data_IF_372907349597
#
_entry.id   IF_372907349597
#
_cell.length_a   1.000
_cell.length_b   1.000
_cell.length_c   1.000
_cell.angle_alpha   90.00
_cell.angle_beta   90.00
_cell.angle_gamma   90.00
#
_symmetry.space_group_name_H-M   'P 1'
#
loop_
_entity.id
_entity.type
_entity.pdbx_description
1 polymer ?
#
# COMPACT_ATOMS: atom_id res chain seq x y z
N UNK A 1 -32.47 -16.38 -0.75
CA UNK A 1 -31.86 -15.17 -1.52
C UNK A 1 -32.28 -15.10 -3.24
N UNK A 2 -32.76 -13.80 -3.32
CA UNK A 2 -33.00 -14.23 -5.07
C UNK A 2 -32.46 -14.34 -6.49
N UNK A 3 -32.19 -15.09 -7.16
CA UNK A 3 -31.19 -14.88 -8.26
C UNK A 3 -30.30 -13.88 -8.65
N UNK A 4 -31.18 -12.90 -8.68
CA UNK A 4 -30.53 -11.36 -8.67
C UNK A 4 -29.23 -11.18 -7.84
N UNK A 5 -29.53 -11.30 -6.78
CA UNK A 5 -28.50 -11.03 -5.53
C UNK A 5 -27.46 -11.74 -5.44
N UNK A 6 -27.72 -13.32 -5.95
CA UNK A 6 -26.30 -14.24 -6.75
C UNK A 6 -25.23 -13.90 -7.77
N UNK A 7 -26.14 -12.55 -8.65
CA UNK A 7 -25.25 -12.61 -9.86
C UNK A 7 -24.60 -11.20 -9.33
N UNK A 8 -25.53 -10.83 -8.68
CA UNK A 8 -24.91 -9.45 -8.15
C UNK A 8 -23.51 -9.62 -7.19
N UNK A 9 -23.49 -10.35 -6.55
CA UNK A 9 -22.37 -10.53 -5.50
C UNK A 9 -20.92 -11.38 -6.70
N UNK A 10 -21.58 -12.18 -7.49
CA UNK A 10 -20.38 -12.33 -8.46
C UNK A 10 -19.26 -11.50 -9.31
N UNK A 11 -20.33 -9.99 -9.21
CA UNK A 11 -19.74 -8.83 -10.03
C UNK A 11 -18.94 -8.11 -8.97
N UNK A 12 -19.44 -8.21 -7.88
CA UNK A 12 -19.72 -7.25 -6.62
C UNK A 12 -17.85 -6.74 -6.35
N UNK A 13 -16.82 -8.25 -6.03
CA UNK A 13 -15.73 -8.65 -5.62
C UNK A 13 -15.18 -7.96 -6.89
N UNK A 14 -15.16 -8.38 -8.17
CA UNK A 14 -14.54 -7.53 -9.36
C UNK A 14 -14.85 -6.05 -8.91
N UNK A 15 -15.43 -5.88 -8.86
CA UNK A 15 -16.13 -3.99 -8.55
C UNK A 15 -15.41 -3.52 -7.92
N UNK A 16 -14.91 -3.75 -6.68
CA UNK A 16 -14.40 -4.00 -4.97
C UNK A 16 -12.92 -3.54 -5.43
N UNK A 17 -12.46 -4.86 -6.10
CA UNK A 17 -11.10 -5.17 -6.64
C UNK A 17 -10.50 -3.67 -7.59
N UNK A 18 -11.60 -3.61 -8.30
CA UNK A 18 -11.06 -2.40 -9.23
C UNK A 18 -11.43 -0.85 -8.85
N UNK A 19 -11.77 -1.00 -7.70
CA UNK A 19 -12.11 0.27 -7.34
C UNK A 19 -11.14 0.40 -6.21
N UNK A 20 -10.05 -0.48 -5.61
CA UNK A 20 -9.27 -0.43 -5.11
C UNK A 20 -8.16 -0.40 -5.81
N UNK A 21 -7.59 -0.86 -6.97
CA UNK A 21 -6.70 -0.78 -8.38
C UNK A 21 -5.98 0.61 -8.79
N UNK A 22 -7.33 1.20 -8.44
CA UNK A 22 -6.90 2.58 -8.85
C UNK A 22 -5.42 2.98 -8.38
N UNK A 23 -5.78 3.00 -6.80
CA UNK A 23 -4.33 3.79 -6.27
C UNK A 23 -3.23 2.82 -6.84
N UNK A 24 -2.64 1.81 -6.74
CA UNK A 24 -1.71 1.13 -7.32
C UNK A 24 -1.51 1.46 -8.94
N UNK A 25 -2.54 1.62 -9.61
CA UNK A 25 -2.11 1.95 -10.75
C UNK A 25 -2.00 2.89 -11.25
N UNK A 26 -2.59 4.24 -10.54
CA UNK A 26 -1.77 5.50 -10.50
C UNK A 26 -0.54 5.83 -10.11
N UNK A 27 0.27 5.10 -9.10
CA UNK A 27 1.24 4.70 -8.58
C UNK A 27 2.42 4.07 -9.70
N UNK A 28 1.83 2.97 -9.97
CA UNK A 28 2.76 2.20 -11.16
C UNK A 28 3.03 2.78 -12.28
N UNK A 29 1.90 2.70 -12.75
CA UNK A 29 2.26 2.99 -14.15
C UNK A 29 2.77 3.96 -14.97
N UNK A 30 2.79 4.83 -13.62
CA UNK A 30 3.89 6.32 -13.89
C UNK A 30 5.25 6.30 -13.51
N UNK A 31 5.88 5.18 -13.23
CA UNK A 31 7.07 5.29 -12.48
C UNK A 31 8.09 5.12 -13.70
N UNK A 32 7.41 4.04 -14.75
CA UNK A 32 8.43 4.01 -16.00
C UNK A 32 8.38 5.85 -16.86
N UNK A 33 7.93 6.63 -16.60
CA UNK A 33 7.72 8.09 -16.97
C UNK A 33 8.34 8.87 -16.49
N UNK A 34 8.64 8.72 -15.34
CA UNK A 34 9.16 9.72 -14.52
C UNK A 34 10.30 10.32 -14.88
N UNK A 35 11.28 9.96 -15.81
CA UNK A 35 12.27 10.10 -16.49
C UNK A 35 12.09 11.35 -17.69
N UNK A 36 10.63 11.01 -18.36
CA UNK A 36 10.50 12.04 -19.27
C UNK A 36 10.10 12.81 -19.50
N UNK A 37 9.04 12.61 -17.66
CA UNK A 37 8.25 13.78 -17.07
C UNK A 37 9.52 14.48 -16.38
N UNK A 38 10.21 14.72 -15.87
CA UNK A 38 11.64 14.90 -15.75
C UNK A 38 12.17 16.48 -16.31
N UNK A 39 12.18 15.52 -17.76
CA UNK A 39 13.03 15.97 -19.38
C UNK A 39 11.50 17.11 -19.72
N UNK A 40 10.64 16.59 -19.73
CA UNK A 40 9.53 17.52 -20.62
C UNK A 40 8.71 18.86 -19.37
N UNK A 41 9.12 18.60 -18.15
CA UNK A 41 8.84 19.82 -16.98
C UNK A 41 10.33 20.20 -16.85
N UNK A 42 11.21 20.43 -17.24
CA UNK A 42 12.61 21.00 -17.39
C UNK A 42 13.00 21.10 -15.76
N UNK A 43 12.91 19.32 -14.87
CA UNK A 43 12.85 19.51 -13.07
C UNK A 43 14.28 18.71 -12.90
N UNK A 44 14.50 18.44 -11.65
CA UNK A 44 15.29 17.40 -11.43
C UNK A 44 14.21 16.31 -11.41
N UNK A 45 14.99 15.11 -11.45
CA UNK A 45 14.38 13.38 -11.28
C UNK A 45 13.91 13.24 -9.74
N UNK A 46 14.72 14.01 -9.08
CA UNK A 46 14.24 14.25 -7.33
C UNK A 46 12.86 14.97 -7.22
N UNK A 47 12.35 15.99 -8.04
CA UNK A 47 11.39 16.31 -8.24
C UNK A 47 10.37 16.20 -8.12
N UNK A 48 10.14 14.65 -9.30
CA UNK A 48 9.66 14.57 -9.66
C UNK A 48 8.98 12.79 -8.82
N UNK A 49 10.48 12.62 -8.16
CA UNK A 49 10.06 11.37 -7.14
C UNK A 49 9.27 12.06 -5.78
N UNK A 50 9.40 13.14 -5.71
CA UNK A 50 8.50 13.78 -4.86
C UNK A 50 7.11 13.42 -4.91
N UNK A 51 6.38 13.62 -6.34
CA UNK A 51 5.24 13.40 -6.63
C UNK A 51 4.55 12.08 -6.37
N UNK A 52 5.47 11.12 -5.73
CA UNK A 52 4.60 9.78 -5.31
C UNK A 52 4.76 10.01 -3.64
N UNK A 53 5.56 10.53 -2.72
CA UNK A 53 5.36 11.02 -1.38
C UNK A 53 4.36 12.09 -1.27
N UNK A 54 4.08 13.39 -2.47
CA UNK A 54 2.70 13.64 -2.14
C UNK A 54 1.53 13.21 -2.92
N UNK A 55 1.38 12.14 -3.25
CA UNK A 55 0.46 11.03 -3.70
C UNK A 55 -0.14 10.81 -2.33
N UNK A 56 1.36 9.77 -1.70
CA UNK A 56 0.84 8.93 -0.27
C UNK A 56 0.76 9.87 0.79
N UNK A 57 1.22 11.50 0.88
CA UNK A 57 0.33 12.09 1.85
C UNK A 57 -1.05 12.97 1.35
N UNK A 58 -1.31 12.53 0.16
CA UNK A 58 -2.65 12.82 0.02
C UNK A 58 -3.42 12.03 0.16
N UNK A 59 -3.29 10.79 0.14
CA UNK A 59 -4.08 9.73 0.21
C UNK A 59 -4.21 9.08 1.68
N UNK A 60 -3.12 9.26 2.38
CA UNK A 60 -3.15 9.34 4.45
C UNK A 60 -3.93 10.72 4.60
N UNK A 61 -3.61 11.58 4.24
CA UNK A 61 -4.96 12.55 4.73
C UNK A 61 -6.47 12.61 3.98
N UNK A 62 -6.69 12.21 2.94
CA UNK A 62 -8.10 11.63 2.56
C UNK A 62 -8.13 10.63 3.54
N UNK A 63 -7.47 9.53 4.01
CA UNK A 63 -8.21 8.45 4.32
C UNK A 63 -8.87 9.17 6.12
N UNK A 64 -7.89 9.70 6.85
CA UNK A 64 -8.81 10.68 8.22
C UNK A 64 -9.77 11.28 7.85
N UNK A 65 -9.87 11.92 6.53
CA UNK A 65 -11.09 12.87 6.22
C UNK A 65 -12.07 11.48 6.12
N UNK A 66 -12.05 10.61 4.78
CA UNK A 66 -12.72 10.16 4.52
C UNK A 66 -13.15 8.91 5.03
N UNK A 67 -12.24 8.45 6.23
CA UNK A 67 -12.65 7.00 7.28
C UNK A 67 -13.87 7.68 7.83
N UNK A 68 -13.78 8.24 8.85
CA UNK A 68 -15.41 8.53 9.50
C UNK A 68 -16.26 8.78 8.41
N UNK A 69 -16.46 9.45 6.98
CA UNK A 69 -17.27 10.07 6.37
C UNK A 69 -18.09 8.81 5.83
N UNK A 70 -17.31 7.31 5.52
CA UNK A 70 -18.06 6.34 5.22
C UNK A 70 -18.60 5.25 6.21
N UNK A 71 -18.65 5.24 7.45
CA UNK A 71 -19.55 5.48 8.52
C UNK A 71 -20.72 6.02 8.36
N UNK A 72 -20.79 7.39 8.24
CA UNK A 72 -21.58 8.17 8.44
C UNK A 72 -22.93 8.32 6.48
N UNK A 73 -22.16 8.51 5.78
CA UNK A 73 -22.43 8.48 4.39
C UNK A 73 -22.97 6.84 3.98
N UNK A 74 -23.56 7.44 2.49
CA UNK A 74 -23.69 6.71 1.49
C UNK A 74 -22.54 5.84 0.75
N UNK A 75 -21.89 4.63 0.93
CA UNK A 75 -20.96 3.77 0.30
C UNK A 75 -20.68 4.56 -1.13
N UNK A 76 -21.51 4.68 -2.04
CA UNK A 76 -22.23 4.74 -3.17
C UNK A 76 -21.90 6.01 -3.67
N UNK A 77 -22.11 6.94 -2.60
CA UNK A 77 -21.91 8.30 -3.23
C UNK A 77 -20.43 8.84 -2.86
N UNK A 78 -19.95 8.10 -1.85
CA UNK A 78 -18.55 8.40 -1.25
C UNK A 78 -17.38 7.53 -2.40
N UNK A 79 -17.83 6.76 -2.93
CA UNK A 79 -17.40 5.51 -4.35
C UNK A 79 -17.21 6.34 -5.22
N UNK A 80 -18.04 7.42 -5.92
CA UNK A 80 -18.76 8.01 -6.57
C UNK A 80 -18.08 9.32 -6.92
N UNK A 81 -17.97 9.72 -5.68
CA UNK A 81 -17.07 10.52 -5.43
C UNK A 81 -15.40 10.74 -5.61
N UNK A 82 -15.21 9.90 -5.31
CA UNK A 82 -13.95 9.34 -5.26
C UNK A 82 -13.35 9.18 -6.32
N UNK A 83 -14.09 8.16 -7.16
CA UNK A 83 -13.52 8.09 -8.48
C UNK A 83 -13.88 9.14 -9.78
N UNK A 84 -14.99 9.50 -9.26
CA UNK A 84 -15.41 10.99 -10.36
C UNK A 84 -13.74 12.09 -10.07
N UNK A 85 -13.51 12.19 -9.11
CA UNK A 85 -13.02 12.93 -8.69
C UNK A 85 -11.42 12.76 -9.28
N UNK A 86 -11.10 11.77 -8.81
CA UNK A 86 -9.98 10.95 -9.25
C UNK A 86 -10.03 10.99 -10.88
N UNK A 87 -11.03 10.95 -11.74
CA UNK A 87 -10.72 11.00 -13.40
C UNK A 87 -10.55 12.21 -13.80
N UNK A 88 -11.34 13.44 -13.11
CA UNK A 88 -10.98 14.31 -13.53
C UNK A 88 -9.65 15.20 -13.00
N UNK A 89 -9.37 14.57 -11.94
CA UNK A 89 -7.73 14.68 -11.40
C UNK A 89 -7.01 14.07 -12.09
N UNK A 90 -6.90 12.94 -12.99
CA UNK A 90 -5.88 12.60 -13.92
C UNK A 90 -6.32 12.89 -15.40
N UNK A 91 -7.31 14.12 -15.52
CA UNK A 91 -7.25 14.81 -16.85
C UNK A 91 -6.84 16.14 -17.04
N UNK A 92 -6.62 16.37 -15.62
CA UNK A 92 -5.83 17.75 -15.14
C UNK A 92 -4.21 17.67 -15.73
N UNK A 93 -3.86 16.53 -14.99
CA UNK A 93 -2.16 15.94 -14.96
C UNK A 93 -1.91 16.41 -16.62
N UNK A 94 -1.89 15.57 -17.37
CA UNK A 94 -1.18 16.22 -18.91
C UNK A 94 -1.27 18.00 -19.71
N UNK A 95 -2.03 18.52 -18.65
CA UNK A 95 -2.47 19.92 -19.04
C UNK A 95 -1.33 20.91 -17.76
N UNK A 96 -0.72 20.40 -17.11
CA UNK A 96 0.10 21.10 -16.39
C UNK A 96 1.42 21.63 -17.25
N UNK A 97 1.67 22.68 -16.36
CA UNK A 97 3.22 23.75 -17.26
C UNK A 97 4.58 23.25 -16.80
N UNK A 98 4.28 22.83 -15.35
CA UNK A 98 5.41 22.81 -13.99
C UNK A 98 5.53 22.07 -12.96
N UNK A 99 6.55 21.75 -12.67
CA UNK A 99 6.34 20.57 -11.26
C UNK A 99 5.19 20.82 -10.81
N UNK A 100 5.20 22.27 -9.77
CA UNK A 100 4.50 22.96 -8.64
C UNK A 100 2.66 22.03 -9.08
N UNK A 101 2.75 22.52 -9.92
CA UNK A 101 0.93 21.84 -10.35
C UNK A 101 1.10 20.64 -10.62
N UNK A 102 1.83 19.71 -11.24
CA UNK A 102 1.97 18.37 -11.44
C UNK A 102 1.91 17.89 -9.87
N UNK A 103 2.40 18.22 -8.64
CA UNK A 103 2.45 17.89 -7.24
C UNK A 103 1.01 18.08 -6.45
N UNK A 104 0.77 19.42 -7.12
CA UNK A 104 -0.83 19.39 -6.48
C UNK A 104 -2.05 19.13 -7.43
N UNK A 105 -2.24 18.44 -8.10
CA UNK A 105 -2.94 17.89 -8.89
C UNK A 105 -2.81 16.34 -8.40
N UNK A 106 -1.44 15.63 -8.41
CA UNK A 106 -1.23 14.36 -7.94
C UNK A 106 -1.87 14.49 -6.39
N UNK A 107 -1.53 15.41 -5.22
CA UNK A 107 -2.24 15.75 -3.95
C UNK A 107 -3.59 15.47 -4.31
N UNK A 108 -4.26 16.16 -4.77
CA UNK A 108 -6.09 15.79 -5.21
C UNK A 108 -6.57 14.77 -5.40
N UNK A 109 -5.87 14.41 -6.70
CA UNK A 109 -5.59 12.66 -7.53
C UNK A 109 -5.96 11.93 -6.27
N UNK A 110 -5.14 12.12 -5.08
CA UNK A 110 -5.10 10.92 -4.08
C UNK A 110 -5.80 11.19 -2.92
N UNK A 111 -6.18 12.73 -2.32
CA UNK A 111 -6.75 13.20 -1.65
C UNK A 111 -7.93 12.28 -1.53
N UNK A 112 -8.73 12.45 -3.15
CA UNK A 112 -9.99 12.23 -3.33
C UNK A 112 -10.49 10.60 -3.70
N UNK A 113 -9.17 9.87 -4.23
CA UNK A 113 -9.15 8.27 -4.59
C UNK A 113 -9.67 7.92 -3.09
N UNK A 114 -9.10 8.38 -2.23
CA UNK A 114 -8.94 7.72 -0.99
C UNK A 114 -10.55 7.49 -0.67
N UNK A 115 -11.28 8.78 -0.63
CA UNK A 115 -12.91 8.50 -0.26
C UNK A 115 -13.78 6.94 -1.28
N UNK A 116 -13.01 6.54 -2.35
CA UNK A 116 -13.65 5.15 -2.96
C UNK A 116 -12.80 4.23 -2.43
N UNK A 117 -11.63 4.17 -2.29
CA UNK A 117 -11.00 2.94 -1.40
C UNK A 117 -11.53 2.76 0.15
N UNK A 118 -11.55 3.70 1.10
CA UNK A 118 -11.99 3.23 1.92
C UNK A 118 -12.79 2.39 2.65
N UNK A 119 -13.91 2.68 1.23
CA UNK A 119 -15.27 2.10 1.36
C UNK A 119 -15.29 1.01 1.34
N UNK A 120 -14.43 0.19 0.43
CA UNK A 120 -14.52 -1.50 0.24
C UNK A 120 -14.07 -2.41 1.36
N UNK A 121 -13.45 -2.20 2.51
CA UNK A 121 -13.19 -2.89 3.14
C UNK A 121 -14.86 -3.37 4.29
N UNK A 122 -15.39 -2.07 4.52
CA UNK A 122 -16.59 -2.17 5.01
C UNK A 122 -17.83 -2.60 3.78
N UNK A 123 -17.81 -2.37 2.62
CA UNK A 123 -18.97 -3.66 1.54
C UNK A 123 -18.47 -4.67 1.52
N UNK A 124 -16.86 -4.66 1.58
CA UNK A 124 -17.08 -6.54 1.56
C UNK A 124 -17.48 -7.35 2.81
N UNK A 125 -17.18 -6.52 3.90
CA UNK A 125 -17.81 -6.99 5.75
C UNK A 125 -19.30 -7.08 5.05
N UNK A 126 -20.08 -6.07 4.34
CA UNK A 126 -21.37 -5.90 4.40
C UNK A 126 -22.08 -7.08 3.72
N UNK A 127 -21.75 -7.42 2.20
CA UNK A 127 -21.65 -8.32 1.32
C UNK A 127 -21.72 -9.86 2.06
N UNK A 128 -20.42 -10.07 2.36
CA UNK A 128 -19.37 -11.39 2.89
C UNK A 128 -20.02 -11.63 4.52
N UNK A 129 -20.64 -10.91 5.20
CA UNK A 129 -20.81 -11.16 6.72
C UNK A 129 -19.71 -12.36 7.83
N UNK A 130 -20.24 -13.31 7.75
CA UNK A 130 -19.22 -14.24 8.17
C UNK A 130 -18.43 -14.68 7.50
N UNK A 131 -18.15 -14.57 6.33
CA UNK A 131 -17.00 -14.75 5.32
C UNK A 131 -16.34 -13.71 4.87
N UNK A 132 -16.18 -12.96 5.67
CA UNK A 132 -15.54 -11.33 5.44
C UNK A 132 -13.70 -11.56 4.78
N UNK A 133 -13.28 -12.33 6.23
CA UNK A 133 -11.89 -12.60 5.56
C UNK A 133 -11.84 -13.60 4.18
N UNK A 134 -12.55 -13.75 3.69
CA UNK A 134 -12.52 -14.59 2.06
C UNK A 134 -12.54 -13.69 1.37
N UNK A 135 -13.60 -13.09 1.78
CA UNK A 135 -14.25 -11.89 0.16
C UNK A 135 -12.97 -10.93 0.30
N UNK A 136 -12.22 -10.01 1.47
CA UNK A 136 -11.10 -9.35 1.61
C UNK A 136 -9.54 -10.50 0.77
N UNK A 137 -9.81 -11.41 1.07
CA UNK A 137 -8.21 -12.58 0.04
C UNK A 137 -8.75 -12.17 -1.01
N UNK A 138 -9.87 -12.37 -1.56
CA UNK A 138 -10.30 -12.45 -2.98
C UNK A 138 -9.92 -10.92 -3.67
N UNK A 139 -10.25 -10.05 -2.89
CA UNK A 139 -10.27 -8.66 -3.14
C UNK A 139 -8.61 -8.05 -3.85
N UNK A 140 -7.68 -8.70 -2.28
CA UNK A 140 -6.17 -8.80 -2.05
C UNK A 140 -5.71 -9.09 -3.45
N UNK A 141 -5.87 -10.58 -3.63
CA UNK A 141 -5.07 -11.24 -5.02
C UNK A 141 -6.08 -10.43 -6.22
N UNK A 142 -6.44 -10.08 -6.44
CA UNK A 142 -6.62 -9.39 -7.66
C UNK A 142 -5.76 -8.09 -7.81
N UNK A 143 -6.14 -7.35 -6.54
CA UNK A 143 -5.11 -6.08 -6.06
C UNK A 143 -3.29 -6.14 -6.53
N UNK A 144 -2.97 -7.55 -5.72
CA UNK A 144 -1.81 -7.73 -6.45
C UNK A 144 -1.20 -8.51 -7.88
N UNK A 145 -2.46 -8.40 -9.28
CA UNK A 145 -1.87 -8.05 -10.42
C UNK A 145 -1.75 -7.06 -10.83
N UNK A 146 -2.58 -5.68 -10.15
CA UNK A 146 -2.30 -4.66 -10.65
C UNK A 146 -0.65 -3.93 -10.68
N UNK A 147 0.05 -4.24 -9.30
CA UNK A 147 1.48 -3.90 -9.51
C UNK A 147 2.46 -4.61 -10.54
N UNK A 148 1.77 -6.10 -10.71
CA UNK A 148 2.53 -6.60 -11.83
C UNK A 148 2.23 -6.52 -13.19
N UNK A 149 1.36 -5.98 -13.75
CA UNK A 149 0.87 -5.14 -15.38
C UNK A 149 1.30 -3.94 -15.20
N UNK A 150 1.07 -3.64 -13.88
CA UNK A 150 0.55 -1.65 -14.17
C UNK A 150 1.95 -0.68 -15.15
N UNK A 151 3.49 -1.26 -14.49
CA UNK A 151 4.78 -0.56 -15.49
C UNK A 151 4.59 -1.06 -16.82
N UNK A 152 3.97 -1.92 -16.90
CA UNK A 152 4.60 -2.84 -18.49
C UNK A 152 3.52 -2.00 -19.45
N UNK A 153 2.43 -1.47 -18.73
CA UNK A 153 1.77 -1.02 -19.36
C UNK A 153 1.41 0.42 -19.41
N UNK A 154 2.20 0.95 -18.58
CA UNK A 154 3.33 2.40 -18.38
C UNK A 154 4.15 2.27 -19.62
N UNK A 155 5.29 1.65 -19.47
CA UNK A 155 6.17 1.72 -20.84
C UNK A 155 5.65 1.19 -22.17
N UNK A 156 4.42 0.44 -22.24
CA UNK A 156 4.14 0.28 -23.91
C UNK A 156 3.17 1.75 -24.25
N UNK A 157 2.67 2.40 -23.18
CA UNK A 157 1.86 3.80 -23.25
C UNK A 157 2.72 4.92 -23.71
N UNK A 158 4.09 4.83 -23.23
CA UNK A 158 5.33 5.49 -23.39
C UNK A 158 5.94 6.00 -24.60
N UNK A 159 5.88 4.27 -25.03
CA UNK A 159 6.54 3.83 -26.27
C UNK A 159 5.31 4.51 -27.51
N UNK A 160 4.33 4.37 -27.39
CA UNK A 160 3.35 4.48 -28.14
C UNK A 160 3.04 5.96 -28.45
N UNK A 161 2.99 6.80 -27.50
CA UNK A 161 2.52 8.18 -27.56
C UNK A 161 3.58 9.43 -26.44
N UNK A 162 3.52 9.35 -25.23
CA UNK A 162 3.93 10.00 -24.09
C UNK A 162 3.57 9.50 -23.26
N UNK A 163 3.91 10.19 -21.83
CA UNK A 163 3.93 10.22 -20.53
C UNK A 163 2.02 10.76 -20.38
N UNK A 164 1.42 11.84 -20.88
CA UNK A 164 0.47 12.33 -20.89
C UNK A 164 -1.00 11.04 -20.69
N UNK A 165 -0.56 10.17 -21.76
CA UNK A 165 -1.59 8.97 -22.32
C UNK A 165 -1.59 8.07 -21.07
N UNK A 166 -0.91 7.87 -19.79
CA UNK A 166 -1.03 7.00 -18.69
C UNK A 166 -1.82 7.86 -18.31
N UNK A 167 -2.12 9.01 -17.82
CA UNK A 167 -3.10 10.13 -17.11
C UNK A 167 -4.30 9.62 -17.75
N UNK A 168 -4.36 9.59 -19.23
CA UNK A 168 -5.80 9.48 -19.61
C UNK A 168 -6.39 8.33 -19.84
N UNK A 169 -5.48 6.84 -19.26
CA UNK A 169 -5.48 5.98 -19.86
C UNK A 169 -6.15 5.73 -17.77
N UNK A 170 -5.55 6.19 -16.83
CA UNK A 170 -6.09 6.36 -15.91
C UNK A 170 -7.15 7.23 -15.74
N UNK A 171 -8.06 8.04 -16.37
CA UNK A 171 -8.67 9.00 -16.46
C UNK A 171 -10.23 8.05 -16.83
N UNK A 172 -9.92 7.14 -18.44
CA UNK A 172 -10.57 5.88 -18.85
C UNK A 172 -11.36 4.99 -18.45
N UNK A 173 -10.18 4.31 -17.45
CA UNK A 173 -10.65 3.22 -16.25
C UNK A 173 -11.22 3.74 -15.07
N UNK A 174 -10.87 4.85 -14.45
CA UNK A 174 -11.91 5.19 -13.32
C UNK A 174 -12.64 5.86 -13.68
N UNK A 175 -13.48 6.21 -14.90
CA UNK A 175 -14.69 6.61 -15.44
C UNK A 175 -15.36 5.54 -15.77
N UNK A 176 -14.61 4.24 -16.51
CA UNK A 176 -15.49 3.19 -16.59
C UNK A 176 -15.69 2.32 -15.23
N UNK A 177 -15.03 2.09 -14.03
CA UNK A 177 -15.54 1.70 -12.70
C UNK A 177 -16.58 2.73 -12.16
N UNK A 178 -16.69 3.90 -12.60
CA UNK A 178 -17.58 4.80 -11.73
C UNK A 178 -19.02 4.62 -12.06
N UNK A 179 -18.93 4.88 -13.81
CA UNK A 179 -20.39 3.77 -14.43
C UNK A 179 -20.73 2.36 -14.18
N UNK A 180 -19.72 1.74 -13.58
CA UNK A 180 -19.90 0.26 -12.95
C UNK A 180 -20.34 0.40 -11.42
N UNK A 181 -20.25 1.13 -10.91
CA UNK A 181 -20.41 1.13 -9.69
C UNK A 181 -21.97 2.37 -9.40
N UNK A 182 -22.55 3.40 -10.29
CA UNK A 182 -23.84 3.71 -10.74
C UNK A 182 -24.42 2.47 -11.13
N UNK A 183 -24.24 2.02 -11.91
CA UNK A 183 -24.63 0.63 -12.56
C UNK A 183 -25.18 -0.25 -10.92
N UNK A 184 -24.03 -1.03 -10.71
CA UNK A 184 -24.16 -2.18 -9.55
C UNK A 184 -23.89 -2.39 -8.27
N UNK A 185 -23.05 -1.09 -7.66
CA UNK A 185 -23.11 -0.82 -6.40
C UNK A 185 -24.07 -0.40 -5.82
N UNK A 186 -24.80 -1.37 -4.80
CA UNK A 186 -26.36 -0.75 -4.14
C UNK A 186 -26.07 0.46 -3.23
N UNK A 187 -27.01 1.33 -3.12
CA UNK A 187 -26.45 1.89 -2.28
C UNK A 187 -27.13 1.75 -0.85
N UNK A 188 -26.62 2.26 -0.04
CA UNK A 188 -26.65 1.41 1.80
C UNK A 188 -27.90 1.65 1.91
N UNK A 189 -28.92 0.66 2.29
CA UNK A 189 -29.77 0.53 3.38
C UNK A 189 -29.78 0.46 4.78
N UNK A 190 -30.24 1.30 5.62
CA UNK A 190 -30.59 1.26 7.07
C UNK A 190 -30.47 -0.27 7.51
N UNK A 191 -30.78 -1.36 6.44
CA UNK A 191 -31.40 -2.64 6.73
C UNK A 191 -30.13 -3.22 6.63
N UNK A 192 -29.82 -4.22 7.43
CA UNK A 192 -29.14 -5.30 6.98
C UNK A 192 -29.71 -6.37 5.79
N UNK A 193 -28.47 -6.62 4.88
CA UNK A 193 -28.99 -7.17 3.58
C UNK A 193 -29.07 -8.81 3.51
N UNK A 194 -28.35 -8.87 4.88
CA UNK A 194 -28.15 -10.72 5.44
C UNK A 194 -29.42 -10.97 6.45
N UNK A 195 -29.65 -10.09 7.16
CA UNK A 195 -30.81 -10.18 8.43
C UNK A 195 -31.94 -9.37 7.98
N UNK A 196 -32.34 -8.70 7.45
CA UNK A 196 -33.32 -7.90 6.73
C UNK A 196 -33.31 -6.71 8.05
N UNK A 197 -32.97 -6.94 9.49
CA UNK A 197 -33.22 -6.26 10.31
C UNK A 197 -32.55 -4.36 10.28
N UNK A 198 -32.83 -3.53 10.88
CA UNK A 198 -32.27 -2.48 10.82
C UNK A 198 -30.67 -2.40 11.81
N UNK A 199 -29.49 -2.05 10.44
CA UNK A 199 -28.57 -1.89 11.49
C UNK A 199 -28.18 -1.28 12.96
N UNK A 200 -28.02 -1.94 13.87
CA UNK A 200 -27.24 -1.58 15.06
C UNK A 200 -26.52 0.12 15.36
N UNK A 201 -27.45 0.91 16.08
CA UNK A 201 -26.44 2.21 15.72
C UNK A 201 -25.16 1.61 16.64
N UNK A 202 -24.21 2.08 15.90
CA UNK A 202 -22.74 1.69 15.97
C UNK A 202 -22.75 3.03 16.55
N UNK A 203 -21.52 2.97 17.74
CA UNK A 203 -21.06 4.08 18.78
C UNK A 203 -19.87 4.55 17.82
N UNK A 204 -20.27 5.70 17.17
CA UNK A 204 -19.07 6.45 16.33
C UNK A 204 -18.23 7.16 17.55
N UNK A 205 -16.92 6.38 17.58
CA UNK A 205 -15.81 6.69 17.80
C UNK A 205 -15.27 7.93 17.27
N UNK A 206 -14.92 9.02 18.09
CA UNK A 206 -13.86 10.63 17.23
C UNK A 206 -12.70 9.84 16.39
N UNK A 207 -11.98 10.61 15.53
CA UNK A 207 -10.96 10.00 15.06
C UNK A 207 -9.54 9.97 16.17
N UNK A 208 -9.88 11.23 16.92
CA UNK A 208 -9.07 11.20 18.32
C UNK A 208 -8.93 9.77 18.73
N UNK A 209 -9.98 9.42 19.21
CA UNK A 209 -10.79 8.49 19.97
C UNK A 209 -9.81 7.44 19.45
N UNK A 210 -10.31 7.02 18.27
CA UNK A 210 -9.52 5.86 16.92
C UNK A 210 -7.81 5.91 17.59
N UNK A 211 -7.18 6.78 17.18
CA UNK A 211 -5.94 6.86 17.24
C UNK A 211 -5.52 6.34 18.10
N UNK A 212 -6.19 6.84 19.84
CA UNK A 212 -5.95 6.60 21.33
C UNK A 212 -5.96 5.44 21.47
N UNK A 213 -6.94 5.03 20.86
CA UNK A 213 -7.03 3.67 21.53
C UNK A 213 -5.81 2.37 20.60
N UNK A 214 -5.38 3.10 19.65
CA UNK A 214 -4.30 2.34 19.27
C UNK A 214 -3.03 2.48 19.72
N UNK A 215 -2.93 3.47 19.04
CA UNK A 215 -1.20 4.67 20.12
C UNK A 215 -1.09 3.98 21.27
N UNK A 216 -2.20 4.20 21.92
CA UNK A 216 -2.11 4.31 23.41
C UNK A 216 -2.07 2.18 24.25
N UNK A 217 -2.03 1.48 23.54
CA UNK A 217 -1.60 0.28 23.50
C UNK A 217 -0.04 -0.14 23.85
N UNK A 218 0.75 -0.44 24.98
CA UNK A 218 2.37 -0.28 25.15
C UNK A 218 2.29 -2.05 24.58
N UNK A 219 1.50 -2.95 24.31
CA UNK A 219 1.55 -3.88 23.69
C UNK A 219 1.56 -4.15 22.15
N UNK A 220 1.19 -3.64 21.77
CA UNK A 220 1.14 -3.49 20.28
C UNK A 220 2.04 -2.33 20.10
N UNK A 221 2.62 -1.60 20.49
CA UNK A 221 3.41 -0.08 20.08
C UNK A 221 4.87 -0.84 19.08
N UNK A 222 5.14 -1.91 19.35
CA UNK A 222 6.55 -2.58 18.86
C UNK A 222 6.46 -3.11 17.31
N UNK A 223 5.20 -3.89 17.29
CA UNK A 223 4.80 -4.55 16.14
C UNK A 223 3.90 -3.25 15.00
N UNK A 224 3.35 -2.46 15.82
CA UNK A 224 3.09 -0.80 15.08
C UNK A 224 4.37 -0.29 14.25
N UNK A 225 5.28 -0.03 15.16
CA UNK A 225 6.44 0.43 14.38
C UNK A 225 7.44 -0.72 13.59
N UNK A 226 7.26 -1.85 13.83
CA UNK A 226 8.04 -2.84 12.75
C UNK A 226 6.89 -2.77 11.29
N UNK A 227 5.88 -2.62 11.51
CA UNK A 227 4.19 -2.54 10.33
C UNK A 227 4.68 -1.04 9.87
N UNK A 228 4.96 0.03 10.40
CA UNK A 228 5.43 1.46 10.37
C UNK A 228 6.58 1.42 9.34
N UNK A 229 7.63 0.65 9.72
CA UNK A 229 8.95 0.90 9.11
C UNK A 229 9.34 0.20 7.97
N UNK A 230 8.55 -1.28 7.92
CA UNK A 230 8.42 -2.26 6.88
C UNK A 230 7.85 -1.40 5.48
N UNK A 231 7.08 -0.91 5.86
CA UNK A 231 6.46 0.43 4.81
C UNK A 231 6.66 1.61 4.44
N UNK A 232 8.11 1.86 5.34
CA UNK A 232 8.73 2.63 4.92
C UNK A 232 9.71 2.01 4.02
N UNK A 233 10.12 1.38 4.12
CA UNK A 233 11.05 0.50 3.39
C UNK A 233 10.65 0.13 1.89
N UNK A 234 8.84 0.00 2.21
CA UNK A 234 8.39 -0.67 0.75
C UNK A 234 8.45 0.57 -0.10
N UNK A 235 7.98 1.68 0.58
CA UNK A 235 7.43 2.64 -0.34
C UNK A 235 9.21 3.47 -1.04
N UNK A 236 10.18 3.19 0.31
CA UNK A 236 11.43 3.45 -0.65
C UNK A 236 11.48 3.11 -1.64
N UNK A 237 11.34 1.70 -2.00
CA UNK A 237 11.56 0.96 -2.75
C UNK A 237 10.44 1.68 -4.56
N UNK A 238 9.60 1.56 -3.79
CA UNK A 238 8.67 2.26 -4.79
C UNK A 238 9.03 3.62 -5.22
N UNK A 239 9.49 4.61 -4.60
CA UNK A 239 9.91 5.79 -4.94
C UNK A 239 11.16 6.01 -5.66
N UNK A 240 12.27 5.00 -5.09
CA UNK A 240 13.55 5.42 -5.76
C UNK A 240 13.86 4.63 -6.98
N UNK A 241 13.14 3.24 -6.93
CA UNK A 241 13.58 2.08 -8.17
C UNK A 241 13.69 2.98 -9.60
N UNK A 242 12.78 3.84 -10.46
CA UNK A 242 13.17 4.48 -11.34
C UNK A 242 14.31 4.96 -11.69
N UNK A 243 14.66 5.99 -11.14
CA UNK A 243 15.88 6.94 -10.53
C UNK A 243 17.03 5.64 -10.60
N UNK A 244 16.64 4.52 -9.97
CA UNK A 244 18.05 3.66 -9.59
C UNK A 244 18.09 2.84 -11.01
N UNK A 245 16.95 2.22 -11.53
CA UNK A 245 17.33 1.11 -12.91
C UNK A 245 17.53 2.30 -13.62
N UNK A 246 16.71 3.40 -14.14
CA UNK A 246 16.78 3.84 -15.50
C UNK A 246 17.68 5.42 -15.13
N UNK A 247 18.25 5.75 -14.20
CA UNK A 247 19.01 6.78 -14.66
C UNK A 247 20.65 6.28 -14.03
N UNK A 248 20.55 5.55 -12.55
CA UNK A 248 21.92 5.32 -12.09
C UNK A 248 22.75 4.22 -12.96
N UNK A 249 21.65 3.16 -13.32
CA UNK A 249 22.10 2.01 -14.40
C UNK A 249 21.60 1.95 -15.67
N UNK A 250 21.04 3.01 -15.77
CA UNK A 250 20.91 3.10 -17.48
C UNK A 250 20.45 2.20 -18.02
N UNK A 251 19.30 1.31 -17.54
CA UNK A 251 18.49 0.33 -18.24
C UNK A 251 17.17 0.69 -18.72
N UNK A 252 16.76 0.24 -20.15
CA UNK A 252 15.82 0.38 -20.71
C UNK A 252 14.20 0.49 -20.01
N UNK A 253 13.24 1.24 -20.39
CA UNK A 253 11.94 0.90 -19.43
C UNK A 253 10.96 -0.08 -19.66
N UNK A 254 11.70 -0.98 -20.51
CA UNK A 254 11.18 -2.70 -21.06
C UNK A 254 12.08 -3.73 -19.71
N UNK A 255 13.56 -2.78 -19.90
CA UNK A 255 14.00 -3.43 -18.52
C UNK A 255 13.48 -3.38 -17.27
N UNK A 256 13.22 -2.39 -17.28
CA UNK A 256 12.96 -1.64 -15.92
C UNK A 256 11.39 -2.50 -15.47
N UNK A 257 10.48 -2.63 -16.04
CA UNK A 257 9.32 -2.89 -16.43
C UNK A 257 9.25 -4.98 -15.81
N UNK A 258 10.01 -5.26 -16.71
CA UNK A 258 10.78 -6.85 -16.21
C UNK A 258 11.34 -6.78 -14.79
N UNK A 259 12.47 -6.18 -13.94
CA UNK A 259 12.87 -6.30 -12.94
C UNK A 259 11.97 -5.97 -11.82
N UNK A 260 10.63 -4.85 -12.56
CA UNK A 260 9.61 -4.51 -11.41
C UNK A 260 8.73 -5.69 -11.16
N UNK A 261 8.62 -6.91 -11.89
CA UNK A 261 7.82 -7.49 -12.67
C UNK A 261 8.12 -9.02 -11.76
N UNK A 262 9.30 -8.77 -11.68
CA UNK A 262 10.03 -9.67 -10.98
C UNK A 262 9.99 -9.79 -9.51
N UNK A 263 10.04 -8.55 -8.78
CA UNK A 263 10.23 -8.10 -7.74
C UNK A 263 8.50 -7.87 -6.76
N UNK A 264 7.44 -7.69 -7.88
CA UNK A 264 5.93 -8.17 -7.34
C UNK A 264 5.90 -9.98 -7.46
N UNK A 265 6.73 -10.66 -8.24
CA UNK A 265 7.09 -12.12 -8.44
C UNK A 265 7.11 -12.62 -6.77
N UNK A 266 8.33 -11.75 -6.30
CA UNK A 266 9.29 -11.77 -5.00
C UNK A 266 7.69 -11.73 -3.70
N UNK A 267 7.25 -10.83 -3.98
CA UNK A 267 6.21 -10.42 -3.09
C UNK A 267 4.92 -11.47 -3.38
N UNK A 268 4.49 -12.07 -4.19
CA UNK A 268 3.68 -13.23 -4.45
C UNK A 268 4.25 -14.36 -4.11
N UNK A 269 4.93 -14.84 -3.84
CA UNK A 269 5.84 -15.86 -3.56
C UNK A 269 5.98 -15.89 -2.05
N UNK A 270 6.47 -14.92 -1.43
CA UNK A 270 6.30 -15.02 -0.40
C UNK A 270 4.53 -14.90 0.37
N UNK A 271 3.79 -14.61 0.01
CA UNK A 271 2.68 -14.30 0.24
C UNK A 271 2.16 -15.95 0.42
N UNK A 272 2.14 -15.95 -0.79
CA UNK A 272 2.00 -17.86 -0.90
C UNK A 272 2.57 -18.81 0.36
N UNK A 273 3.79 -18.49 0.29
CA UNK A 273 4.89 -19.38 1.42
C UNK A 273 4.00 -18.99 2.81
N UNK A 274 3.85 -17.81 2.46
CA UNK A 274 3.32 -16.78 3.98
C UNK A 274 1.78 -17.75 4.74
N UNK A 275 1.06 -18.13 3.26
CA UNK A 275 -0.35 -18.75 3.39
C UNK A 275 -0.34 -20.49 3.74
N UNK A 276 0.63 -20.67 3.53
CA UNK A 276 0.99 -22.61 3.56
C UNK A 276 1.75 -22.57 5.09
N UNK A 277 2.28 -21.70 5.73
CA UNK A 277 3.19 -21.85 6.97
C UNK A 277 2.81 -21.29 7.72
N UNK A 278 2.00 -20.56 7.62
CA UNK A 278 1.38 -19.44 8.93
C UNK A 278 0.10 -20.38 10.04
N UNK A 279 -0.75 -21.03 9.10
CA UNK A 279 -1.37 -21.57 10.47
C UNK A 279 -0.49 -22.40 11.07
N UNK A 280 0.36 -23.11 10.84
CA UNK A 280 1.00 -24.37 11.59
C UNK A 280 2.32 -23.70 12.55
N UNK A 281 3.13 -22.22 12.10
CA UNK A 281 3.99 -22.13 12.46
C UNK A 281 3.64 -20.99 13.50
N UNK A 282 2.49 -20.30 12.87
CA UNK A 282 2.13 -18.47 13.28
C UNK A 282 2.64 -17.34 13.45
N UNK A 283 1.68 -16.17 13.53
CA UNK A 283 2.61 -15.34 12.71
C UNK A 283 4.39 -14.73 13.29
N UNK A 284 4.30 -14.95 14.40
CA UNK A 284 4.97 -14.34 15.26
C UNK A 284 6.63 -15.03 14.65
N UNK A 285 6.12 -16.46 14.48
CA UNK A 285 7.21 -17.47 13.84
C UNK A 285 7.94 -16.84 12.28
N UNK A 286 7.06 -16.36 11.42
CA UNK A 286 6.76 -16.37 10.34
C UNK A 286 7.75 -14.87 9.80
N UNK A 287 7.33 -13.86 10.74
CA UNK A 287 7.73 -12.49 10.75
C UNK A 287 9.17 -13.05 11.21
N UNK A 288 9.55 -13.23 11.67
CA UNK A 288 11.11 -13.77 12.11
C UNK A 288 11.82 -14.37 11.64
N UNK A 289 11.59 -15.32 10.74
CA UNK A 289 12.10 -15.69 9.41
C UNK A 289 12.29 -14.93 8.47
N UNK A 290 11.08 -14.12 8.15
CA UNK A 290 11.30 -13.05 7.42
C UNK A 290 12.20 -11.79 7.01
N UNK A 291 12.11 -11.65 8.64
CA UNK A 291 13.06 -10.43 9.04
C UNK A 291 14.51 -11.04 9.17
N UNK A 292 14.96 -12.29 9.05
CA UNK A 292 16.11 -12.57 9.20
C UNK A 292 16.69 -12.65 7.74
N UNK A 293 15.72 -13.13 7.20
CA UNK A 293 16.00 -13.13 5.65
C UNK A 293 16.02 -11.32 5.49
N UNK A 294 15.57 -10.75 5.78
CA UNK A 294 15.07 -8.84 5.41
C UNK A 294 16.54 -8.62 5.92
N UNK A 295 17.07 -8.71 6.82
CA UNK A 295 18.49 -8.13 7.59
C UNK A 295 19.04 -8.96 6.62
N UNK A 296 19.58 -9.65 6.04
CA UNK A 296 20.58 -10.50 5.40
C UNK A 296 20.71 -9.35 3.71
N UNK A 297 19.43 -9.79 3.33
CA UNK A 297 19.62 -8.75 1.98
C UNK A 297 19.88 -7.15 1.50
N UNK A 298 18.82 -6.74 3.21
CA UNK A 298 19.20 -5.49 3.17
C UNK A 298 20.78 -5.08 3.55
N UNK A 299 21.23 -5.78 4.00
CA UNK A 299 22.47 -5.61 4.38
C UNK A 299 23.50 -5.55 3.54
N UNK A 300 23.16 -6.87 2.52
CA UNK A 300 24.13 -6.78 1.23
C UNK A 300 23.20 -5.62 -0.10
N UNK A 301 22.47 -5.52 0.14
CA UNK A 301 21.78 -3.90 -1.19
C UNK A 301 22.53 -3.34 -0.09
N UNK A 302 22.95 -2.65 1.11
CA UNK A 302 23.68 -1.34 1.16
C UNK A 302 24.95 -1.94 1.00
N UNK A 303 25.66 -3.05 1.53
CA UNK A 303 27.02 -3.16 0.98
C UNK A 303 27.41 -3.46 -0.83
N UNK A 304 26.45 -3.70 -1.48
CA UNK A 304 26.35 -3.50 -2.74
C UNK A 304 26.05 -2.40 -3.46
N UNK A 305 25.42 -1.31 -3.18
CA UNK A 305 25.53 -0.06 -3.53
C UNK A 305 26.42 1.01 -2.70
N UNK A 306 27.31 0.68 -1.71
CA UNK A 306 28.35 1.50 -1.31
C UNK A 306 29.16 1.30 -2.07
N UNK A 307 29.85 0.03 -2.79
CA UNK A 307 30.53 -0.38 -3.27
C UNK A 307 30.62 -0.18 -4.82
N UNK A 308 29.34 0.24 -5.07
CA UNK A 308 29.24 0.34 -6.44
C UNK A 308 29.00 -0.42 -7.32
N UNK A 309 28.69 -1.37 -6.88
CA UNK A 309 28.35 -3.47 -7.68
C UNK A 309 27.84 -3.12 -8.68
N UNK A 310 28.25 -3.92 -9.68
CA UNK A 310 27.02 -3.78 -11.38
C UNK A 310 25.88 -3.81 -10.46
N UNK A 311 24.91 -3.87 -11.62
CA UNK A 311 23.15 -3.67 -11.18
C UNK A 311 22.83 -5.31 -10.83
N UNK A 312 23.54 -6.22 -11.29
CA UNK A 312 22.91 -8.09 -11.04
C UNK A 312 22.63 -7.56 -9.73
N UNK A 313 24.27 -7.63 -8.46
CA UNK A 313 23.94 -7.73 -7.49
C UNK A 313 23.14 -6.74 -6.63
N UNK A 314 22.87 -5.77 -6.75
CA UNK A 314 21.22 -4.98 -6.73
C UNK A 314 20.02 -5.73 -6.75
N UNK A 315 19.76 -6.20 -8.04
CA UNK A 315 18.56 -7.25 -8.56
C UNK A 315 18.54 -8.51 -7.71
N UNK A 316 19.68 -9.31 -7.36
CA UNK A 316 19.76 -10.48 -6.38
C UNK A 316 19.52 -9.78 -5.09
N UNK A 317 19.93 -8.58 -4.59
CA UNK A 317 19.95 -7.99 -3.11
C UNK A 317 18.33 -7.73 -2.77
N UNK A 318 17.51 -7.33 -3.63
CA UNK A 318 16.04 -6.69 -4.18
C UNK A 318 15.66 -7.85 -3.88
N UNK A 319 15.17 -8.87 -4.41
CA UNK A 319 14.49 -9.65 -4.77
C UNK A 319 14.32 -10.84 -3.60
N UNK A 320 15.09 -11.34 -2.44
CA UNK A 320 14.63 -11.73 -1.33
C UNK A 320 14.46 -10.40 -0.39
N UNK A 321 14.48 -9.50 -0.34
CA UNK A 321 14.38 -8.07 0.46
C UNK A 321 12.40 -8.19 -0.02
N UNK A 322 12.39 -7.79 -1.25
CA UNK A 322 10.97 -7.61 -0.91
C UNK A 322 10.23 -9.07 -0.94
N UNK A 323 10.07 -9.81 -1.00
CA UNK A 323 9.31 -11.11 -0.45
C UNK A 323 9.23 -10.82 0.71
N UNK A 324 10.74 -10.72 1.48
CA UNK A 324 10.93 -10.79 3.21
C UNK A 324 9.92 -9.42 3.41
N UNK A 325 9.82 -8.22 2.98
CA UNK A 325 9.15 -6.89 3.46
C UNK A 325 7.39 -7.40 3.18
N UNK A 326 6.81 -7.64 2.42
CA UNK A 326 5.62 -7.98 2.37
C UNK A 326 5.41 -9.37 3.59
N UNK A 327 6.54 -10.36 3.95
CA UNK A 327 6.12 -11.40 4.96
C UNK A 327 5.72 -10.75 6.55
N UNK A 328 6.63 -10.07 6.09
CA UNK A 328 6.98 -8.70 7.77
C UNK A 328 6.01 -8.17 7.45
N UNK A 329 5.38 -7.40 6.51
CA UNK A 329 4.03 -6.46 6.62
C UNK A 329 2.45 -7.30 7.24
N UNK A 330 2.63 -8.60 6.57
CA UNK A 330 1.14 -9.18 6.74
C UNK A 330 1.36 -9.84 8.35
N UNK A 331 2.00 -10.25 8.53
CA UNK A 331 2.49 -11.10 10.11
C UNK A 331 2.25 -9.76 10.83
N UNK A 332 2.81 -8.82 11.06
CA UNK A 332 2.47 -7.76 11.58
C UNK A 332 1.32 -7.01 12.37
N UNK A 333 0.56 -6.79 10.88
CA UNK A 333 -0.75 -6.51 10.73
C UNK A 333 -1.41 -7.80 11.60
N UNK A 334 -1.33 -8.84 11.11
CA UNK A 334 -1.89 -10.19 12.05
C UNK A 334 -1.72 -9.92 13.97
N UNK A 335 -0.33 -9.83 14.08
CA UNK A 335 -0.15 -9.46 15.58
C UNK A 335 -0.54 -7.65 15.84
N UNK A 336 -1.09 -7.15 15.27
CA UNK A 336 -1.55 -6.22 16.17
C UNK A 336 -2.96 -6.76 16.13
N UNK A 337 -3.80 -6.96 14.98
CA UNK A 337 -5.02 -6.82 14.73
C UNK A 337 -5.23 -8.24 15.98
N UNK A 338 -4.69 -9.38 16.44
CA UNK A 338 -5.22 -10.14 17.67
C UNK A 338 -4.99 -9.31 18.89
N UNK A 339 -4.99 -8.21 18.99
CA UNK A 339 -4.50 -7.53 20.22
C UNK A 339 -5.73 -6.43 20.11
N UNK A 340 -6.53 -6.17 19.01
CA UNK A 340 -7.79 -5.61 18.92
C UNK A 340 -9.07 -6.25 18.45
N UNK A 341 -9.53 -7.35 18.61
CA UNK A 341 -10.58 -8.23 18.33
C UNK A 341 -12.16 -7.63 18.32
N UNK A 342 -12.40 -6.19 19.10
CA UNK A 342 -13.68 -5.96 18.86
C UNK A 342 -13.11 -4.83 17.40
N UNK A 343 -12.20 -3.60 17.57
CA UNK A 343 -11.86 -3.25 17.21
C UNK A 343 -10.95 -3.14 16.08
N UNK A 344 -11.17 -3.79 15.14
CA UNK A 344 -10.62 -4.38 13.96
C UNK A 344 -10.88 -2.97 12.70
N UNK A 345 -11.53 -3.04 12.36
CA UNK A 345 -11.78 -1.69 11.68
C UNK A 345 -11.10 -0.34 12.22
N UNK A 346 -11.27 -0.09 12.47
CA UNK A 346 -10.34 0.78 13.57
C UNK A 346 -8.65 0.91 13.46
N UNK A 347 -8.63 -0.42 13.93
CA UNK A 347 -7.02 -0.20 13.84
C UNK A 347 -6.45 -0.53 12.40
N UNK A 348 -7.27 -1.64 11.07
CA UNK A 348 -6.76 -1.59 9.71
C UNK A 348 -6.95 -0.17 9.58
N UNK A 349 -7.89 0.96 9.85
CA UNK A 349 -7.80 2.25 9.08
C UNK A 349 -6.54 3.10 9.62
N UNK A 350 -6.40 2.96 11.35
CA UNK A 350 -5.20 3.15 11.66
C UNK A 350 -3.85 3.10 11.45
N UNK A 351 -3.60 1.70 11.19
CA UNK A 351 -2.36 1.25 10.38
C UNK A 351 -2.11 1.67 9.05
N UNK A 352 -3.72 2.01 8.35
CA UNK A 352 -3.21 2.48 7.21
C UNK A 352 -2.68 3.35 6.88
N UNK A 353 -3.42 4.32 7.46
CA UNK A 353 -2.98 5.73 7.46
C UNK A 353 -1.74 6.40 8.62
N UNK A 354 -0.76 5.59 9.43
CA UNK A 354 0.20 5.38 9.46
C UNK A 354 1.55 5.00 8.39
N UNK A 355 0.81 3.74 7.74
CA UNK A 355 1.82 3.45 6.95
C UNK A 355 1.62 4.51 5.44
N UNK A 356 1.10 4.45 4.89
CA UNK A 356 0.90 5.82 3.96
C UNK A 356 1.55 7.18 3.95
N UNK A 357 0.67 7.52 5.30
CA UNK A 357 1.72 8.44 6.11
C UNK A 357 3.48 8.88 6.17
N UNK A 358 3.86 7.68 6.68
CA UNK A 358 5.02 7.48 6.52
C UNK A 358 6.15 6.87 5.53
N UNK A 359 5.28 6.54 4.59
CA UNK A 359 5.65 6.33 3.32
C UNK A 359 6.05 7.64 2.53
N UNK A 360 4.83 8.52 2.75
CA UNK A 360 5.40 9.72 2.27
C UNK A 360 6.51 10.54 2.30
N UNK A 361 7.17 10.36 3.83
CA UNK A 361 8.69 10.85 4.01
C UNK A 361 9.60 10.08 3.10
N UNK A 362 9.66 9.18 2.49
CA UNK A 362 10.20 8.05 1.50
C UNK A 362 11.14 9.68 0.42
N UNK A 363 10.08 9.96 -0.53
CA UNK A 363 10.97 11.18 -0.94
C UNK A 363 11.64 12.32 -0.71
N UNK A 364 11.24 12.54 0.50
CA UNK A 364 11.72 14.27 0.69
C UNK A 364 13.27 13.36 1.57
N UNK A 365 13.31 12.36 2.39
CA UNK A 365 14.47 12.04 2.78
C UNK A 365 15.79 11.18 1.98
N UNK A 366 14.73 10.27 0.48
CA UNK A 366 15.58 10.37 -0.71
C UNK A 366 16.33 11.45 -1.54
N UNK A 367 15.48 12.74 -1.52
CA UNK A 367 16.01 14.08 -2.06
C UNK A 367 17.05 14.85 -1.25
N UNK A 368 17.05 14.77 0.31
CA UNK A 368 17.77 15.20 1.22
C UNK A 368 19.22 14.95 0.99
N UNK A 369 19.00 13.66 0.78
CA UNK A 369 19.94 12.45 0.93
C UNK A 369 21.05 12.55 -0.74
N UNK A 370 20.11 13.20 -1.75
CA UNK A 370 20.45 12.64 -2.98
C UNK A 370 21.99 12.91 -3.17
N UNK A 371 22.62 12.11 -4.04
CA UNK A 371 24.02 12.16 -4.29
C UNK A 371 23.99 11.54 -5.83
N UNK A 372 23.39 11.42 -6.13
CA UNK A 372 23.32 10.92 -8.26
C UNK A 372 23.81 9.36 -7.81
N UNK A 373 23.71 8.99 -6.94
CA UNK A 373 23.94 7.65 -6.74
C UNK A 373 22.37 6.46 -6.36
N UNK A 374 22.68 5.59 -6.00
CA UNK A 374 21.49 4.39 -5.35
C UNK A 374 21.82 4.26 -3.57
N UNK A 375 23.01 5.02 -3.34
CA UNK A 375 23.60 4.49 -1.96
C UNK A 375 22.08 5.21 -0.68
N UNK A 376 21.30 6.56 -1.20
CA UNK A 376 20.40 6.87 -0.30
C UNK A 376 19.36 5.78 -0.17
N UNK A 377 19.17 5.24 -1.66
CA UNK A 377 17.75 4.45 -1.40
C UNK A 377 18.27 2.92 -0.63
N UNK A 378 19.15 2.60 -0.91
CA UNK A 378 19.62 1.38 -0.54
C UNK A 378 19.93 1.46 1.29
N UNK A 379 20.93 2.43 1.67
CA UNK A 379 20.78 2.84 3.27
C UNK A 379 19.36 3.31 3.62
N UNK A 380 18.72 4.03 3.32
CA UNK A 380 17.27 4.17 3.95
C UNK A 380 16.09 2.40 4.21
N UNK A 381 16.55 1.83 2.93
CA UNK A 381 15.90 0.58 3.28
C UNK A 381 16.45 -0.77 4.32
N UNK A 382 17.97 -0.27 4.33
CA UNK A 382 18.40 -0.95 5.21
C UNK A 382 18.42 -0.51 6.78
N UNK A 383 18.56 0.90 7.76
CA UNK A 383 18.10 1.51 8.60
C UNK A 383 16.25 1.05 8.78
N UNK A 384 15.26 1.29 7.61
CA UNK A 384 14.41 0.62 8.30
C UNK A 384 14.03 -0.92 8.48
N UNK A 385 14.71 -1.63 7.66
CA UNK A 385 14.84 -3.03 8.42
C UNK A 385 15.42 -3.13 9.46
N UNK A 386 16.63 -2.17 10.06
CA UNK A 386 17.31 -2.50 11.46
C UNK A 386 16.54 -2.19 12.51
N UNK A 387 15.65 -0.87 12.20
CA UNK A 387 14.38 -0.64 13.44
C UNK A 387 13.51 -1.88 13.26
N UNK A 388 13.12 -2.40 12.09
CA UNK A 388 12.29 -3.79 12.58
C UNK A 388 12.98 -4.53 13.57
N UNK A 389 14.42 -4.61 13.25
CA UNK A 389 14.59 -6.02 13.83
C UNK A 389 15.15 -5.50 15.67
N UNK A 390 15.38 -4.50 15.85
CA UNK A 390 15.47 -3.92 16.88
C UNK A 390 14.24 -4.27 17.85
N UNK A 391 13.30 -3.54 17.42
CA UNK A 391 11.80 -3.66 17.54
C UNK A 391 11.57 -5.35 18.12
N UNK A 392 11.54 -6.14 16.71
CA UNK A 392 11.39 -7.89 17.40
C UNK A 392 12.12 -8.12 18.41
N UNK A 393 13.44 -7.48 18.32
CA UNK A 393 14.73 -8.38 19.57
C UNK A 393 14.06 -7.85 20.97
N UNK A 394 13.46 -6.57 20.98
CA UNK A 394 12.64 -6.45 22.37
C UNK A 394 11.68 -6.88 22.78
N UNK A 395 10.63 -7.06 21.90
CA UNK A 395 9.51 -7.65 21.97
C UNK A 395 9.94 -9.40 22.20
N UNK A 396 11.08 -9.93 21.87
CA UNK A 396 11.88 -11.66 22.25
C UNK A 396 12.21 -11.50 23.37
N UNK A 397 13.18 -10.39 24.19
CA UNK A 397 13.55 -10.01 25.33
C UNK A 397 12.13 -10.08 26.48
N UNK A 398 11.11 -8.98 26.34
CA UNK A 398 10.09 -8.96 27.00
C UNK A 398 9.40 -10.39 27.18
N UNK A 399 9.40 -10.78 26.03
CA UNK A 399 8.72 -12.35 26.37
C UNK A 399 9.41 -13.51 27.16
N UNK A 400 10.67 -13.24 26.99
CA UNK A 400 11.78 -14.58 28.15
C UNK A 400 11.14 -13.54 29.41
N UNK A 401 11.41 -12.55 29.79
CA UNK A 401 11.50 -12.44 31.08
C UNK A 401 9.94 -12.78 31.84
N UNK A 402 8.76 -12.17 30.60
CA UNK A 402 7.82 -12.38 31.48
C UNK A 402 7.51 -14.36 31.48
N UNK A 403 7.77 -15.07 31.30
CA UNK A 403 7.48 -16.48 31.12
C UNK A 403 8.44 -17.19 32.10
N UNK A 404 10.09 -16.50 32.71
CA UNK A 404 10.61 -16.61 33.89
C UNK A 404 9.77 -16.12 35.25
N UNK A 405 9.21 -14.77 35.14
CA UNK A 405 8.58 -14.28 36.39
C UNK A 405 7.61 -15.48 36.52
N UNK A 406 7.05 -16.02 35.51
CA UNK A 406 5.66 -16.85 36.16
C UNK A 406 6.51 -18.38 36.30
N UNK A 407 7.72 -18.72 36.01
CA UNK A 407 8.20 -20.00 36.41
C UNK A 407 8.83 -19.75 37.47
N UNK A 408 9.69 -18.66 38.19
CA UNK A 408 9.51 -18.02 39.70
C UNK A 408 8.24 -18.25 40.58
N UNK A 409 7.34 -18.13 40.12
CA UNK A 409 6.34 -17.81 41.35
C UNK A 409 5.19 -19.32 41.45
N UNK A 410 5.76 -20.64 40.58
CA UNK A 410 5.00 -21.37 40.95
C UNK A 410 6.45 -22.64 41.39
N UNK A 411 7.74 -22.00 41.89
CA UNK A 411 8.40 -22.78 42.99
C UNK A 411 8.59 -22.18 43.70
#
# INVERSE_FOLDING_TARGET
>A
MTAQLQVSLKLLLPLLAAILAVSPLAVDMYLSAMPTLAEHLNTPMSMVQNSLSVYLLGYALGLILFGPMADKYSRRKLVLLGLGGFCIASLLLPMVSNIEQFLSVRFMQAFISSAATVVVPGAVREYYGKDTAKGLSYVSMIMMLAPMIAPSIGSVLLLAHSWQLIFYVLAAYSFIVFLLVMKYLPDASDIDIITGEKKPVKVQLSFVQRYKIVLGNGEARLDLISSMMISLAFFTYITAIPFVYLKVFSVSEYTFSLLFALNVLALMAAHFINTRFVVAKGSRTMLRFALILATLAASALALVNLLQLPLIYTVVSIFPLMGSISMIAVNSDALILTKFPENSGTVTAVIGTLRWGLGAFAGPILAFYYDGSAKPFALLMFFAVLVVLCCQLITWSNSKNSKNILKGKFQ
#
